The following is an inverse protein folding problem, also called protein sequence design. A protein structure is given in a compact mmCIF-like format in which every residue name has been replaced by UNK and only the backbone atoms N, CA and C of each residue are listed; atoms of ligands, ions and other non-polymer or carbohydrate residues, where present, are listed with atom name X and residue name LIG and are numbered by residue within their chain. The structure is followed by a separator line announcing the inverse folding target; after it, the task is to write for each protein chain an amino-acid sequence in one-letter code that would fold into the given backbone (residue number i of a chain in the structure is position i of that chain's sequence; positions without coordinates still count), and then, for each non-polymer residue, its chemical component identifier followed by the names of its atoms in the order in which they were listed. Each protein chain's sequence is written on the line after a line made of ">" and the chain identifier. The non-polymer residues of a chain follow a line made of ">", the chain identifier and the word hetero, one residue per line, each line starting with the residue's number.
data_IF_026312165523
#
_entry.id   IF_026312165523
#
_cell.length_a   1.000
_cell.length_b   1.000
_cell.length_c   1.000
_cell.angle_alpha   90.00
_cell.angle_beta   90.00
_cell.angle_gamma   90.00
#
_symmetry.space_group_name_H-M   'P 1'
#
loop_
_entity.id
_entity.type
_entity.pdbx_description
1 polymer ?
#
# COMPACT_ATOMS: atom_id res chain seq x y z
N UNK A 1 8.29 63.88 11.53
CA UNK A 1 7.62 62.87 12.33
C UNK A 1 6.75 62.08 12.09
N UNK A 2 6.44 62.03 10.78
CA UNK A 2 5.55 60.82 9.95
C UNK A 2 6.04 59.82 9.35
N UNK A 3 7.01 60.18 9.01
CA UNK A 3 7.98 59.10 8.19
C UNK A 3 8.12 58.22 9.10
N UNK A 4 8.91 58.03 10.39
CA UNK A 4 9.44 57.22 10.93
C UNK A 4 8.18 55.92 11.05
N UNK A 5 6.86 56.49 11.87
CA UNK A 5 5.81 55.83 11.77
C UNK A 5 4.95 54.77 10.58
N UNK A 6 5.48 55.38 9.55
CA UNK A 6 4.96 54.58 7.65
C UNK A 6 6.48 53.50 8.06
N UNK A 7 7.52 53.68 7.97
CA UNK A 7 8.86 52.58 8.00
C UNK A 7 8.13 51.35 8.95
N UNK A 8 8.07 51.83 9.95
CA UNK A 8 7.83 50.82 10.81
C UNK A 8 6.31 49.99 10.89
N UNK A 9 5.63 50.39 10.39
CA UNK A 9 4.32 49.70 9.81
C UNK A 9 4.71 49.39 8.91
N UNK A 10 5.42 49.14 7.98
CA UNK A 10 6.03 48.84 6.08
C UNK A 10 6.86 47.54 6.40
N UNK A 11 7.67 47.85 7.92
CA UNK A 11 8.58 46.86 8.40
C UNK A 11 7.81 45.64 8.92
N UNK A 12 7.17 45.92 9.53
CA UNK A 12 5.88 45.31 10.46
C UNK A 12 5.37 44.11 9.75
N UNK A 13 4.53 44.59 8.63
CA UNK A 13 4.08 43.72 8.11
C UNK A 13 5.10 42.97 7.12
N UNK A 14 5.98 43.05 6.18
CA UNK A 14 7.15 42.63 5.84
C UNK A 14 7.50 41.46 6.89
N UNK A 15 8.08 41.82 7.63
CA UNK A 15 7.67 40.70 8.77
C UNK A 15 7.06 39.69 8.98
N UNK A 16 5.41 40.34 9.15
CA UNK A 16 4.57 38.94 9.24
C UNK A 16 4.02 38.64 7.81
N UNK A 17 4.20 38.71 6.76
CA UNK A 17 4.12 38.29 5.62
C UNK A 17 5.26 37.69 5.40
N UNK A 18 6.54 37.88 5.52
CA UNK A 18 7.41 36.90 5.24
C UNK A 18 7.44 36.05 6.03
N UNK A 19 7.03 35.92 7.65
CA UNK A 19 6.84 34.64 8.54
C UNK A 19 5.87 33.63 8.02
N UNK A 20 4.92 34.55 7.76
CA UNK A 20 3.25 33.53 7.27
C UNK A 20 4.20 32.52 5.74
N UNK A 21 4.66 33.65 4.92
CA UNK A 21 5.04 32.77 3.65
C UNK A 21 6.41 31.32 4.55
N UNK A 22 7.05 31.96 5.27
CA UNK A 22 7.92 30.47 5.93
C UNK A 22 7.44 29.57 6.48
N UNK A 23 6.23 29.54 7.49
CA UNK A 23 5.34 28.65 7.33
C UNK A 23 4.72 27.77 6.09
N UNK A 24 4.16 28.64 5.79
CA UNK A 24 3.64 27.69 3.95
C UNK A 24 4.81 26.84 3.63
N UNK A 25 5.72 27.61 3.59
CA UNK A 25 6.98 26.66 2.98
C UNK A 25 7.11 25.45 3.83
N UNK A 26 7.50 25.91 4.66
CA UNK A 26 7.67 24.59 6.03
C UNK A 26 6.52 23.65 5.61
N UNK A 27 5.23 24.00 5.97
CA UNK A 27 4.35 23.22 5.35
C UNK A 27 3.77 22.23 4.26
N UNK A 28 4.59 23.28 3.13
CA UNK A 28 4.37 22.23 1.76
C UNK A 28 6.18 21.09 1.74
N UNK A 29 6.32 21.36 2.54
CA UNK A 29 7.81 20.65 2.40
C UNK A 29 7.43 19.44 3.38
N UNK A 30 6.32 19.64 4.43
CA UNK A 30 5.93 18.19 5.06
C UNK A 30 5.24 17.33 4.24
N UNK A 31 3.76 18.27 3.94
CA UNK A 31 3.34 17.91 2.75
C UNK A 31 3.67 16.89 1.88
N UNK A 32 4.55 17.17 1.25
CA UNK A 32 5.77 16.54 0.06
C UNK A 32 5.75 14.89 0.96
N UNK A 33 6.21 14.96 2.25
CA UNK A 33 6.99 14.11 3.07
C UNK A 33 5.29 12.71 3.33
N UNK A 34 4.58 13.31 3.28
CA UNK A 34 2.95 12.84 3.50
C UNK A 34 2.60 12.28 2.63
N UNK A 35 2.47 12.80 1.01
CA UNK A 35 2.16 12.47 -0.06
C UNK A 35 3.10 11.24 -0.42
N UNK A 36 4.61 11.39 -0.26
CA UNK A 36 5.30 10.36 -0.81
C UNK A 36 4.99 8.54 0.51
N UNK A 37 4.29 9.43 1.67
CA UNK A 37 4.24 8.30 2.65
C UNK A 37 2.74 7.56 2.10
N UNK A 38 1.92 8.16 1.39
CA UNK A 38 0.85 7.70 0.74
C UNK A 38 1.35 7.03 -0.65
N UNK A 39 1.73 7.28 -1.62
CA UNK A 39 2.33 6.69 -2.69
C UNK A 39 3.12 5.02 -2.26
N UNK A 40 3.88 5.28 -1.19
CA UNK A 40 4.32 4.01 -0.69
C UNK A 40 3.88 3.16 -0.28
N UNK A 41 2.92 3.46 0.03
CA UNK A 41 1.53 3.12 0.96
C UNK A 41 0.86 2.03 0.07
N UNK A 42 0.31 2.98 -0.96
CA UNK A 42 -0.41 2.14 -2.39
C UNK A 42 0.59 0.85 -3.07
N UNK A 43 2.09 1.59 -3.30
CA UNK A 43 2.41 0.85 -3.99
C UNK A 43 3.02 -0.45 -3.24
N UNK A 44 2.83 -0.55 -1.94
CA UNK A 44 3.10 -1.77 -1.36
C UNK A 44 2.00 -2.47 -1.25
N UNK A 45 0.52 -1.88 -1.20
CA UNK A 45 -0.37 -2.74 -1.35
C UNK A 45 -0.74 -3.28 -2.33
N UNK A 46 -0.54 -2.91 -3.59
CA UNK A 46 -0.17 -3.57 -4.91
C UNK A 46 0.85 -4.30 -4.65
N UNK A 47 2.11 -4.20 -4.87
CA UNK A 47 3.06 -5.01 -5.45
C UNK A 47 3.50 -5.80 -3.81
N UNK A 48 3.16 -5.58 -2.42
CA UNK A 48 4.11 -6.48 -1.97
C UNK A 48 2.42 -7.17 -0.97
N UNK A 49 1.12 -6.86 -1.06
CA UNK A 49 0.15 -7.26 -0.82
C UNK A 49 -0.84 -7.95 -1.58
N UNK A 50 -1.41 -7.42 -2.60
CA UNK A 50 -2.35 -7.82 -3.32
C UNK A 50 -1.57 -8.95 -4.60
N UNK A 51 -0.51 -8.41 -4.82
CA UNK A 51 0.17 -9.77 -5.81
C UNK A 51 0.30 -11.26 -4.71
N UNK A 52 1.23 -10.85 -4.16
CA UNK A 52 1.04 -12.08 -2.51
C UNK A 52 -0.30 -12.67 -2.51
N UNK A 53 -1.56 -12.25 -1.76
CA UNK A 53 -2.71 -12.47 -1.72
C UNK A 53 -3.07 -13.32 -3.30
N UNK A 54 -3.27 -13.06 -4.38
CA UNK A 54 -3.05 -13.62 -5.45
C UNK A 54 -2.56 -15.13 -5.87
N UNK A 55 -0.62 -15.06 -5.69
CA UNK A 55 -0.30 -15.88 -5.80
C UNK A 55 -0.85 -17.17 -4.13
N UNK A 56 -0.99 -16.79 -3.19
CA UNK A 56 -1.35 -18.06 -2.20
C UNK A 56 -2.82 -18.45 -3.06
N UNK A 57 -4.11 -17.94 -3.75
CA UNK A 57 -4.49 -18.40 -4.13
C UNK A 57 -4.12 -19.26 -5.43
N UNK A 58 -2.91 -18.96 -6.51
CA UNK A 58 -2.87 -20.18 -6.99
C UNK A 58 -1.95 -21.25 -6.98
N UNK A 59 -1.57 -20.92 -5.36
CA UNK A 59 -0.17 -21.77 -4.77
C UNK A 59 -1.79 -23.11 -4.21
N UNK A 60 -2.57 -22.37 -3.49
CA UNK A 60 -3.74 -23.53 -3.04
C UNK A 60 -4.54 -24.26 -4.25
N UNK A 61 -4.66 -23.66 -5.53
CA UNK A 61 -5.26 -24.16 -7.04
C UNK A 61 -4.39 -25.22 -7.27
N UNK A 62 -2.95 -25.26 -6.80
CA UNK A 62 -2.23 -26.12 -7.90
C UNK A 62 -2.00 -27.33 -6.24
N UNK A 63 -2.10 -27.36 -5.14
CA UNK A 63 -2.18 -28.42 -3.70
C UNK A 63 -3.59 -28.67 -4.31
N UNK A 64 -4.86 -28.08 -3.91
CA UNK A 64 -6.33 -28.86 -4.84
C UNK A 64 -6.33 -29.66 -6.01
N UNK A 65 -5.54 -28.91 -7.11
CA UNK A 65 -5.65 -30.12 -8.57
C UNK A 65 -4.60 -31.27 -8.60
N UNK A 66 -3.27 -31.21 -7.44
CA UNK A 66 -2.40 -32.21 -7.29
C UNK A 66 -3.52 -33.34 -5.88
N UNK A 67 -4.05 -32.83 -5.53
CA UNK A 67 -5.19 -33.69 -4.37
C UNK A 67 -6.26 -34.59 -5.24
N UNK A 68 -6.62 -33.96 -6.06
CA UNK A 68 -7.81 -34.35 -7.19
C UNK A 68 -6.98 -35.02 -7.80
N UNK A 69 -6.32 -35.04 -8.33
CA UNK A 69 -5.49 -36.14 -9.61
C UNK A 69 -5.40 -37.34 -9.04
N UNK A 70 -4.74 -37.09 -7.59
CA UNK A 70 -4.35 -38.55 -6.93
C UNK A 70 -5.63 -39.32 -6.63
N UNK A 71 -6.52 -38.35 -6.22
CA UNK A 71 -7.86 -38.93 -5.72
C UNK A 71 -8.31 -39.55 -7.16
N UNK A 72 -8.87 -39.03 -7.74
CA UNK A 72 -9.09 -39.89 -9.27
C UNK A 72 -8.31 -40.99 -9.85
N UNK A 73 -7.03 -41.14 -9.89
CA UNK A 73 -6.17 -42.09 -9.97
C UNK A 73 -6.31 -43.02 -8.83
N UNK A 74 -6.64 -42.66 -7.69
CA UNK A 74 -6.75 -43.89 -6.75
C UNK A 74 -7.68 -44.51 -6.98
N UNK A 75 -9.40 -43.87 -7.35
CA UNK A 75 -10.45 -44.15 -7.87
C UNK A 75 -10.36 -44.81 -9.17
N UNK A 76 -9.83 -44.87 -10.05
CA UNK A 76 -9.52 -45.32 -11.13
C UNK A 76 -9.17 -47.01 -11.16
N UNK A 77 -9.47 -47.70 -11.93
CA UNK A 77 -9.29 -49.30 -12.22
C UNK A 77 -7.87 -49.03 -12.84
N UNK A 78 -6.91 -49.84 -12.73
CA UNK A 78 -5.28 -50.06 -12.84
C UNK A 78 -5.18 -49.92 -14.25
N UNK A 79 -5.94 -50.86 -15.25
CA UNK A 79 -6.31 -51.12 -16.27
C UNK A 79 -6.41 -49.11 -17.15
N UNK A 80 -6.82 -48.62 -16.53
CA UNK A 80 -7.37 -47.34 -16.99
C UNK A 80 -6.71 -46.11 -16.84
N UNK A 81 -5.33 -46.30 -16.28
CA UNK A 81 -4.51 -45.30 -16.08
C UNK A 81 -3.30 -45.56 -15.61
N UNK A 82 -2.53 -44.99 -15.90
CA UNK A 82 -0.76 -45.33 -15.92
C UNK A 82 -0.27 -44.53 -14.78
N UNK A 83 0.60 -44.94 -13.77
CA UNK A 83 1.34 -44.26 -12.96
C UNK A 83 2.21 -43.04 -13.65
N UNK A 84 2.72 -43.36 -14.32
CA UNK A 84 3.95 -42.33 -14.86
C UNK A 84 3.14 -41.19 -15.69
N UNK A 85 2.38 -41.21 -16.29
CA UNK A 85 1.47 -40.36 -16.74
C UNK A 85 0.77 -39.19 -15.18
N UNK A 86 0.67 -39.84 -14.28
CA UNK A 86 0.18 -39.13 -13.11
C UNK A 86 1.57 -38.20 -11.97
N UNK A 87 2.77 -39.17 -12.23
CA UNK A 87 3.70 -38.61 -12.02
C UNK A 87 4.33 -37.34 -12.26
N UNK A 88 3.97 -37.64 -14.19
CA UNK A 88 4.55 -35.85 -15.08
C UNK A 88 3.37 -34.97 -14.55
N UNK A 89 2.33 -35.25 -14.20
CA UNK A 89 1.08 -34.07 -13.80
C UNK A 89 1.51 -33.71 -12.48
N UNK A 90 1.57 -34.37 -11.75
CA UNK A 90 1.99 -34.18 -10.18
C UNK A 90 3.50 -32.88 -10.59
N UNK A 91 4.43 -33.49 -11.16
CA UNK A 91 5.51 -32.88 -11.25
C UNK A 91 5.50 -31.26 -11.79
N UNK A 92 4.12 -31.29 -12.81
CA UNK A 92 4.11 -29.69 -13.71
C UNK A 92 3.27 -29.08 -12.16
N UNK A 93 2.75 -29.25 -11.93
CA UNK A 93 2.15 -28.56 -10.14
C UNK A 93 3.23 -28.33 -9.25
N UNK A 94 4.02 -29.07 -9.24
CA UNK A 94 5.06 -28.93 -8.30
C UNK A 94 5.97 -27.67 -8.59
N UNK A 95 6.48 -27.82 -10.26
CA UNK A 95 7.37 -26.98 -11.05
C UNK A 95 6.27 -25.30 -10.80
N UNK A 96 5.16 -25.55 -10.72
CA UNK A 96 4.07 -24.54 -10.41
C UNK A 96 4.42 -24.13 -9.56
N UNK A 97 4.35 -24.54 -8.06
CA UNK A 97 4.46 -23.96 -6.70
C UNK A 97 5.53 -23.55 -6.67
N UNK A 98 6.49 -24.27 -7.30
CA UNK A 98 8.71 -23.81 -6.77
C UNK A 98 8.42 -22.41 -7.51
N UNK A 99 7.54 -22.26 -8.54
CA UNK A 99 7.87 -21.06 -9.17
C UNK A 99 7.19 -19.46 -8.52
N UNK A 100 6.01 -20.30 -8.07
CA UNK A 100 4.84 -19.24 -7.22
C UNK A 100 5.30 -19.17 -6.07
N UNK A 101 5.90 -20.08 -5.37
CA UNK A 101 7.07 -19.47 -3.84
C UNK A 101 8.36 -18.53 -4.13
N UNK A 102 8.78 -18.44 -5.52
CA UNK A 102 9.94 -17.65 -5.96
C UNK A 102 9.64 -16.70 -5.80
N UNK A 103 8.10 -16.44 -6.68
CA UNK A 103 7.85 -14.96 -6.95
C UNK A 103 7.23 -14.12 -5.64
N UNK A 104 7.17 -15.09 -4.92
CA UNK A 104 6.74 -14.52 -3.26
C UNK A 104 7.40 -14.35 -2.43
N UNK A 105 8.81 -14.75 -2.45
CA UNK A 105 10.28 -14.73 -2.11
C UNK A 105 10.87 -13.43 -2.36
N UNK A 106 10.24 -12.80 -4.07
CA UNK A 106 10.73 -11.53 -4.29
C UNK A 106 9.80 -10.81 -3.70
N UNK A 107 8.33 -10.95 -2.98
CA UNK A 107 8.10 -9.11 -2.64
C UNK A 107 8.55 -9.27 -1.19
N UNK A 108 8.37 -7.66 -0.58
CA UNK A 108 8.72 -7.67 0.77
C UNK A 108 7.86 -8.31 1.77
N UNK A 109 8.89 -9.30 2.71
CA UNK A 109 8.24 -9.79 3.51
C UNK A 109 8.39 -9.57 4.75
N UNK A 110 7.17 -9.75 5.62
CA UNK A 110 7.69 -9.34 7.46
C UNK A 110 8.06 -10.51 7.55
N UNK A 111 8.72 -10.62 8.77
CA UNK A 111 9.35 -11.69 9.46
C UNK A 111 8.14 -12.91 9.83
N UNK A 112 6.93 -12.74 9.96
CA UNK A 112 6.14 -13.82 10.71
C UNK A 112 5.70 -14.38 9.54
N UNK A 113 6.10 -13.49 7.96
CA UNK A 113 5.74 -13.92 6.31
C UNK A 113 6.76 -15.34 6.16
N UNK A 114 7.82 -14.65 6.22
CA UNK A 114 9.09 -15.24 5.78
C UNK A 114 9.12 -16.76 7.06
N UNK A 115 9.13 -16.37 8.00
CA UNK A 115 9.17 -18.06 8.82
C UNK A 115 7.48 -18.86 8.46
N UNK A 116 6.30 -18.08 7.98
CA UNK A 116 4.99 -19.53 7.36
C UNK A 116 5.62 -20.07 6.09
N UNK A 117 6.20 -18.65 6.11
CA UNK A 117 6.70 -19.71 4.36
C UNK A 117 7.30 -20.82 4.42
N UNK A 118 9.00 -20.52 5.34
CA UNK A 118 9.39 -21.39 5.33
C UNK A 118 8.99 -23.10 5.84
N UNK A 119 8.28 -22.89 6.84
CA UNK A 119 6.75 -24.07 6.98
C UNK A 119 6.05 -24.57 6.09
N UNK A 120 5.55 -23.55 5.49
CA UNK A 120 4.89 -24.02 3.97
C UNK A 120 5.76 -24.71 3.18
N UNK A 121 7.16 -24.26 2.59
CA UNK A 121 7.83 -24.98 1.54
C UNK A 121 8.21 -26.62 3.09
N UNK A 122 8.20 -26.60 3.80
CA UNK A 122 8.89 -28.00 4.14
C UNK A 122 7.35 -28.83 4.19
N UNK A 123 6.22 -28.44 4.46
CA UNK A 123 4.71 -29.34 4.52
C UNK A 123 4.77 -29.56 2.92
N UNK A 124 5.29 -28.48 1.59
CA UNK A 124 5.16 -29.28 0.15
C UNK A 124 5.82 -30.08 -0.15
N UNK A 125 7.17 -30.52 0.72
CA UNK A 125 8.17 -31.40 0.46
C UNK A 125 7.44 -32.85 1.09
N UNK A 126 7.30 -32.21 2.09
CA UNK A 126 6.44 -33.86 2.99
C UNK A 126 5.13 -34.19 2.25
N UNK A 127 4.35 -33.15 1.64
CA UNK A 127 3.34 -33.86 1.15
C UNK A 127 3.90 -34.51 -0.61
N UNK A 128 4.83 -33.56 -0.85
CA UNK A 128 5.25 -34.33 -2.05
C UNK A 128 5.93 -35.79 -1.97
N UNK A 129 6.51 -36.20 -0.92
CA UNK A 129 7.01 -37.27 -0.31
C UNK A 129 5.71 -38.45 -0.21
N UNK A 130 4.86 -38.27 0.24
CA UNK A 130 3.30 -38.48 0.48
C UNK A 130 2.76 -39.53 -0.89
N UNK A 131 2.73 -38.20 -1.84
CA UNK A 131 2.31 -38.55 -3.20
C UNK A 131 3.59 -39.46 -3.80
N UNK A 132 4.65 -39.48 -3.74
CA UNK A 132 5.74 -40.40 -4.72
C UNK A 132 5.55 -41.91 -3.54
N UNK A 133 4.96 -42.18 -2.60
CA UNK A 133 4.98 -43.53 -2.01
C UNK A 133 3.74 -43.91 -2.25
N UNK A 134 3.00 -43.23 -2.37
CA UNK A 134 1.37 -43.60 -3.11
C UNK A 134 2.14 -44.39 -4.40
N UNK A 135 2.39 -43.66 -5.06
CA UNK A 135 2.46 -44.18 -6.78
C UNK A 135 3.42 -45.32 -6.68
N UNK A 136 4.37 -45.31 -5.69
CA UNK A 136 5.04 -46.51 -5.67
C UNK A 136 4.38 -47.81 -5.04
N UNK A 137 3.43 -47.60 -3.75
CA UNK A 137 2.55 -48.80 -3.19
C UNK A 137 1.30 -49.04 -4.45
N UNK A 138 0.83 -47.98 -5.43
CA UNK A 138 0.43 -48.42 -6.60
C UNK A 138 1.29 -49.27 -7.48
N UNK A 139 2.09 -48.87 -7.76
CA UNK A 139 3.01 -49.69 -8.60
C UNK A 139 3.15 -50.88 -8.28
N UNK A 140 3.17 -51.23 -6.93
CA UNK A 140 3.75 -52.64 -6.12
C UNK A 140 2.83 -53.46 -6.15
N UNK A 141 1.36 -52.73 -6.93
CA UNK A 141 0.19 -53.75 -6.19
C UNK A 141 -0.39 -53.61 -5.27
N UNK A 142 -0.28 -52.42 -4.20
CA UNK A 142 -0.73 -52.50 -2.93
C UNK A 142 -1.83 -51.20 -2.68
N UNK A 143 -2.89 -51.12 -4.06
CA UNK A 143 -3.47 -50.35 -3.79
C UNK A 143 -3.89 -49.38 -1.93
N UNK A 144 -4.69 -50.31 -2.05
CA UNK A 144 -5.56 -50.41 -0.34
C UNK A 144 -4.16 -49.48 0.13
N UNK A 145 -3.26 -50.16 0.64
CA UNK A 145 -2.00 -49.22 1.37
C UNK A 145 -2.18 -47.98 1.02
N UNK A 146 -1.87 -47.67 -0.31
CA UNK A 146 -2.00 -46.39 -1.06
C UNK A 146 -3.10 -45.19 -0.85
N UNK A 147 -4.20 -45.86 -0.60
CA UNK A 147 -5.51 -45.31 -0.32
C UNK A 147 -5.20 -44.89 1.06
N UNK A 148 -4.87 -46.16 2.18
CA UNK A 148 -4.68 -45.89 3.50
C UNK A 148 -3.56 -44.35 3.70
N UNK A 149 -2.74 -44.24 3.22
CA UNK A 149 -1.53 -43.19 3.17
C UNK A 149 -2.25 -42.09 2.60
N UNK A 150 -2.94 -41.54 1.63
CA UNK A 150 -3.76 -41.01 1.34
C UNK A 150 -5.21 -40.25 2.12
N UNK A 151 -5.76 -40.70 2.70
CA UNK A 151 -6.78 -40.38 3.38
C UNK A 151 -6.83 -40.50 4.64
N UNK A 152 -5.22 -41.11 5.07
CA UNK A 152 -4.38 -40.87 6.74
C UNK A 152 -3.63 -39.44 6.32
N UNK A 153 -2.23 -39.93 6.34
CA UNK A 153 -1.20 -39.35 6.44
C UNK A 153 -1.63 -38.02 5.39
N UNK A 154 -1.63 -38.40 4.30
CA UNK A 154 -1.75 -37.24 3.18
C UNK A 154 -2.87 -36.33 3.07
N UNK A 155 -3.49 -36.72 3.47
CA UNK A 155 -4.89 -35.82 4.28
C UNK A 155 -4.95 -34.96 5.26
N UNK A 156 -4.35 -35.36 6.78
CA UNK A 156 -3.44 -34.97 7.79
C UNK A 156 -2.20 -33.46 7.19
N UNK A 157 -1.51 -33.78 5.99
CA UNK A 157 -0.77 -33.01 5.40
C UNK A 157 -1.03 -32.27 4.46
N UNK A 158 -1.91 -32.14 4.16
CA UNK A 158 -2.74 -31.39 2.92
C UNK A 158 -3.55 -30.48 3.27
N UNK A 159 -4.10 -30.92 4.59
CA UNK A 159 -5.16 -29.95 5.75
C UNK A 159 -4.03 -29.00 6.32
N UNK A 160 -2.80 -29.53 7.08
CA UNK A 160 -2.28 -28.49 7.31
C UNK A 160 -1.37 -27.38 6.60
N UNK A 161 -0.91 -27.62 5.38
CA UNK A 161 -0.47 -26.92 4.19
C UNK A 161 -1.09 -26.29 4.09
N UNK A 162 -3.01 -26.29 3.35
CA UNK A 162 -3.90 -25.14 3.05
C UNK A 162 -3.93 -24.37 5.07
N UNK A 163 -4.33 -24.84 5.69
CA UNK A 163 -4.38 -24.26 6.74
C UNK A 163 -2.72 -23.35 6.98
N UNK A 164 -1.42 -23.49 6.68
CA UNK A 164 -0.86 -22.45 6.86
C UNK A 164 -0.87 -21.55 5.56
N UNK A 165 -1.10 -22.02 4.45
CA UNK A 165 -1.55 -21.09 3.59
C UNK A 165 -2.79 -19.79 3.61
N UNK A 166 -3.99 -20.55 4.62
CA UNK A 166 -4.83 -19.42 5.35
C UNK A 166 -3.89 -18.32 6.42
N UNK A 167 -3.38 -19.34 7.29
CA UNK A 167 -2.16 -18.33 8.38
C UNK A 167 -1.34 -17.20 7.19
N UNK A 168 -0.87 -17.50 6.09
CA UNK A 168 -0.37 -16.31 5.59
C UNK A 168 -1.08 -15.26 4.68
N UNK A 169 -2.59 -15.98 4.43
CA UNK A 169 -3.61 -15.05 4.14
C UNK A 169 -3.96 -13.91 4.91
N UNK A 170 -3.75 -14.53 6.37
CA UNK A 170 -4.14 -14.01 7.58
C UNK A 170 -3.32 -12.59 7.67
N UNK A 171 -2.04 -13.10 7.64
CA UNK A 171 -0.93 -12.17 7.88
C UNK A 171 -0.84 -11.06 6.77
N UNK A 172 -0.76 -11.46 5.53
CA UNK A 172 -1.15 -10.46 4.35
C UNK A 172 -2.27 -9.06 4.54
N UNK A 173 -3.20 -10.30 4.88
CA UNK A 173 -4.73 -8.74 5.59
C UNK A 173 -4.41 -8.09 6.79
N UNK A 174 -3.64 -8.30 7.53
CA UNK A 174 -3.39 -7.87 8.83
C UNK A 174 -2.43 -6.20 8.22
N UNK A 175 -1.29 -6.99 7.33
CA UNK A 175 0.05 -6.13 7.30
C UNK A 175 -0.89 -5.16 6.30
N UNK A 176 -1.75 -4.98 5.22
CA UNK A 176 -2.70 -4.50 4.20
C UNK A 176 -3.07 -3.56 5.02
N UNK A 177 -3.98 -3.72 6.18
CA UNK A 177 -4.68 -2.95 7.29
C UNK A 177 -4.01 -1.67 7.85
N UNK A 178 -2.52 -2.30 8.08
CA UNK A 178 -1.56 -0.95 8.72
C UNK A 178 -0.96 -0.45 7.78
N UNK A 179 -1.38 -0.68 6.53
CA UNK A 179 -0.87 0.21 5.48
C UNK A 179 -1.61 1.52 4.60
N UNK A 180 -2.89 0.91 5.43
CA UNK A 180 -4.32 1.93 4.85
C UNK A 180 -4.34 2.61 6.09
N UNK A 181 -4.02 2.53 7.28
CA UNK A 181 -4.04 3.19 8.23
C UNK A 181 -2.53 4.10 8.15
N UNK A 182 -1.70 3.53 7.99
CA UNK A 182 -0.56 4.67 7.60
C UNK A 182 -0.74 5.39 6.60
N UNK A 183 -1.51 5.08 5.46
CA UNK A 183 -2.03 6.07 4.08
C UNK A 183 -2.73 7.20 5.00
N UNK A 184 -4.09 6.77 5.61
CA UNK A 184 -4.88 7.62 6.15
C UNK A 184 -4.26 8.72 7.05
N UNK A 185 -3.32 8.72 7.91
CA UNK A 185 -2.66 9.23 8.88
C UNK A 185 -2.23 10.07 8.08
N UNK A 186 -1.25 10.24 7.16
CA UNK A 186 -0.40 10.38 6.01
C UNK A 186 -1.26 11.71 5.13
N UNK A 187 -2.89 11.20 4.62
CA UNK A 187 -3.50 11.79 4.27
C UNK A 187 -4.24 13.05 5.23
N UNK A 188 -4.82 12.45 6.09
CA UNK A 188 -5.22 13.60 7.34
C UNK A 188 -4.41 14.52 7.35
N UNK A 189 -3.24 14.58 7.78
CA UNK A 189 -1.86 14.95 8.37
C UNK A 189 -1.80 15.94 6.89
N UNK A 190 -1.77 15.38 5.41
CA UNK A 190 -1.51 16.61 4.29
C UNK A 190 -2.97 17.38 4.51
N UNK A 191 -4.24 16.85 4.56
CA UNK A 191 -5.48 17.64 4.60
C UNK A 191 -5.74 18.95 5.34
N UNK A 192 -5.04 18.64 6.65
CA UNK A 192 -5.04 19.86 7.64
C UNK A 192 -4.20 20.97 7.43
N UNK A 193 -2.78 20.76 7.12
CA UNK A 193 -1.19 21.39 6.51
C UNK A 193 -2.26 22.34 5.24
N UNK A 194 -2.91 21.91 4.77
CA UNK A 194 -3.08 22.61 3.07
C UNK A 194 -4.04 23.21 3.44
N UNK A 195 -5.40 22.78 4.10
CA UNK A 195 -6.28 23.96 4.74
C UNK A 195 -6.21 24.94 5.65
N UNK A 196 -4.65 25.02 6.34
CA UNK A 196 -4.18 26.24 7.07
C UNK A 196 -3.30 26.76 5.74
N UNK A 197 -2.47 26.22 4.88
CA UNK A 197 -2.19 26.77 3.94
C UNK A 197 -3.00 27.64 3.01
N UNK A 198 -4.42 27.13 2.70
CA UNK A 198 -5.15 28.25 1.78
C UNK A 198 -5.60 29.15 2.82
N UNK A 199 -6.03 28.34 4.18
CA UNK A 199 -6.70 29.89 4.66
C UNK A 199 -5.40 30.69 5.07
N UNK A 200 -4.29 30.56 5.01
CA UNK A 200 -3.17 31.90 5.06
C UNK A 200 -3.24 32.37 3.83
N UNK A 201 -2.60 31.72 2.80
CA UNK A 201 -2.58 32.27 1.39
C UNK A 201 -4.32 33.41 1.07
N UNK A 202 -5.40 33.21 1.60
CA UNK A 202 -6.94 33.71 1.87
C UNK A 202 -6.61 35.12 2.84
N UNK A 203 -5.54 35.25 4.18
CA UNK A 203 -5.17 36.30 4.97
C UNK A 203 -4.30 37.13 4.14
N UNK A 204 -3.21 36.61 3.23
CA UNK A 204 -2.25 37.14 2.53
C UNK A 204 -2.66 38.20 1.52
N UNK A 205 -4.12 37.48 0.80
CA UNK A 205 -4.68 38.64 -0.23
C UNK A 205 -5.03 39.19 0.27
N UNK A 206 -6.05 38.87 1.67
CA UNK A 206 -6.62 40.07 2.44
C UNK A 206 -5.76 41.21 1.99
N UNK A 207 -4.66 40.83 3.33
CA UNK A 207 -3.57 41.66 4.16
C UNK A 207 -3.23 43.11 2.72
N UNK A 208 -2.67 42.36 1.86
CA UNK A 208 -2.40 42.96 0.28
C UNK A 208 -3.39 44.13 -0.03
N UNK A 209 -4.62 43.55 -0.30
CA UNK A 209 -5.81 44.43 -0.85
C UNK A 209 -5.90 45.82 0.21
N UNK A 210 -5.92 45.52 1.28
CA UNK A 210 -6.04 46.73 2.22
C UNK A 210 -4.72 47.23 2.18
N UNK A 211 -3.40 47.22 1.95
CA UNK A 211 -2.78 48.04 1.73
C UNK A 211 -2.30 48.80 0.31
N UNK A 212 -3.38 47.86 -0.64
CA UNK A 212 -3.44 48.80 -2.34
C UNK A 212 -4.20 50.02 -2.05
N UNK A 213 -5.80 49.54 -1.20
CA UNK A 213 -6.50 50.60 -1.12
C UNK A 213 -5.70 51.72 -0.47
N UNK A 214 -5.08 51.78 0.98
CA UNK A 214 -4.55 52.96 1.22
C UNK A 214 -3.88 53.53 1.22
N UNK A 215 -2.56 52.83 -0.16
CA UNK A 215 -2.04 53.71 -0.78
C UNK A 215 -2.66 54.49 -2.10
N UNK A 216 -3.61 54.70 -2.17
CA UNK A 216 -4.62 55.35 -3.34
C UNK A 216 -4.36 56.71 -2.71
N UNK A 217 -5.19 56.30 -1.25
CA UNK A 217 -6.13 57.85 -0.80
C UNK A 217 -5.06 58.72 -0.01
N UNK A 218 -3.71 58.20 -0.34
CA UNK A 218 -2.51 59.16 -0.15
C UNK A 218 -2.03 60.33 -1.03
N UNK A 219 -2.55 60.06 -2.23
CA UNK A 219 -2.44 60.29 -3.78
C UNK A 219 -3.08 61.00 -4.28
N UNK A 220 -4.13 61.69 -3.60
CA UNK A 220 -5.06 63.26 -4.11
C UNK A 220 -4.72 64.07 -3.93
N UNK A 221 -4.24 64.85 -5.07
CA UNK A 221 -3.37 66.95 -4.68
C UNK A 221 -4.83 67.28 -4.15
N UNK A 222 -4.53 67.70 -3.01
CA UNK A 222 -5.71 68.94 -2.15
C UNK A 222 -5.62 69.79 -3.49
N UNK A 223 -6.74 69.74 -4.24
CA UNK A 223 -7.17 70.85 -5.12
C UNK A 223 -7.64 72.36 -4.04
N UNK A 224 -7.04 73.49 -4.57
CA UNK A 224 -7.06 74.74 -3.62
C UNK A 224 -8.50 74.95 -3.56
N UNK A 225 -8.87 75.11 -2.66
CA UNK A 225 -10.25 75.69 -1.70
C UNK A 225 -9.46 76.58 -1.69
N UNK A 226 -9.52 78.30 -2.33
CA UNK A 226 -9.31 79.40 -1.67
C UNK A 226 -10.27 80.61 -2.20
N UNK A 227 -12.06 80.46 -1.89
CA UNK A 227 -13.08 81.64 -1.87
C UNK A 227 -12.40 82.95 -1.43
N UNK A 228 -12.16 83.67 -2.41
CA UNK A 228 -12.60 85.29 -2.25
C UNK A 228 -12.22 86.16 -1.18
N UNK A 229 -10.98 87.13 -1.70
CA UNK A 229 -11.73 88.90 -1.09
C UNK A 229 -11.96 89.70 -2.44
N UNK A 230 -13.27 90.33 -2.23
CA UNK A 230 -13.11 91.58 -2.82
C UNK A 230 -12.22 92.29 -2.57
N UNK A 231 -12.20 93.38 -3.76
CA UNK A 231 -12.23 94.97 -3.39
C UNK A 231 -12.56 95.66 -5.08
N UNK A 232 -12.85 96.61 -4.87
CA UNK A 232 -13.67 97.29 -5.94
C UNK A 232 -12.56 98.30 -6.60
N UNK A 233 -13.59 98.73 -7.69
CA UNK A 233 -13.14 99.60 -8.58
C UNK A 233 -12.32 101.05 -8.08
N UNK A 234 -11.71 101.28 -9.08
CA UNK A 234 -11.67 102.68 -10.36
C UNK A 234 -10.99 101.66 -11.69
#
# INVERSE_FOLDING_TARGET
>A
MKWSFVIQQKLKATLLLGGIMVVIVSGTIVSRRNINGIDKSFSSIYQDRLIPATTIIYLTENLYGKRLLLEKFLLTPPSEMRSEKIAELLSQHDKSIDSLIHLFEKTYLVDQEANSLSVFKNRVDEYALLEKMILNLYNSGHLEAGKEIFEGAGARTFQSTISNLNDLTKIQSIVGKELIKESQGDFASYAMISFLQVGLAIVIGLIILVFIQNSRTVNTPKAMKDKGQHFHLN
#
